data_IF_545801752964
#
_entry.id   IF_545801752964
#
_cell.length_a   1.000
_cell.length_b   1.000
_cell.length_c   1.000
_cell.angle_alpha   90.00
_cell.angle_beta   90.00
_cell.angle_gamma   90.00
#
_symmetry.space_group_name_H-M   'P 1'
#
loop_
_entity.id
_entity.type
_entity.pdbx_description
1 polymer ?
#
# COMPACT_ATOMS: atom_id res chain seq x y z
N UNK A 1 15.37 25.52 9.48
CA UNK A 1 15.21 24.28 8.45
C UNK A 1 14.07 24.01 8.84
N UNK A 2 13.11 24.09 7.44
CA UNK A 2 11.64 23.49 7.17
C UNK A 2 12.28 22.11 7.05
N UNK A 3 11.30 21.64 8.60
CA UNK A 3 11.16 19.86 8.76
C UNK A 3 10.72 18.83 7.44
N UNK A 4 11.24 18.26 6.39
CA UNK A 4 10.55 17.84 5.37
C UNK A 4 9.45 16.54 6.18
N UNK A 5 8.32 16.35 5.33
CA UNK A 5 7.28 15.34 6.10
C UNK A 5 8.11 14.13 5.48
N UNK A 6 8.00 12.85 6.31
CA UNK A 6 8.72 11.97 6.31
C UNK A 6 7.65 11.06 5.29
N UNK A 7 6.51 11.43 4.92
CA UNK A 7 5.70 10.61 3.91
C UNK A 7 5.74 11.04 2.59
N UNK A 8 6.46 12.24 1.85
CA UNK A 8 6.22 12.56 0.90
C UNK A 8 7.58 12.10 0.38
N UNK A 9 7.26 11.48 -0.88
CA UNK A 9 8.67 11.32 -1.59
C UNK A 9 8.31 11.68 -2.85
N UNK A 10 9.21 12.63 -3.41
CA UNK A 10 9.48 13.08 -4.94
C UNK A 10 9.42 12.06 -5.71
N UNK A 11 8.44 12.11 -6.90
CA UNK A 11 9.00 10.95 -8.02
C UNK A 11 9.99 11.81 -8.94
N UNK A 12 11.39 11.30 -9.14
CA UNK A 12 12.14 11.47 -10.18
C UNK A 12 11.84 10.88 -11.46
N UNK A 13 11.17 11.38 -12.52
CA UNK A 13 11.61 11.33 -14.09
C UNK A 13 12.29 10.56 -14.28
N UNK A 14 13.99 10.98 -14.16
CA UNK A 14 14.91 10.13 -14.62
C UNK A 14 15.11 8.92 -14.96
N UNK A 15 14.43 8.48 -13.60
CA UNK A 15 14.86 7.32 -13.05
C UNK A 15 13.51 6.35 -13.96
N UNK A 16 14.10 5.24 -15.01
CA UNK A 16 13.43 4.59 -15.65
C UNK A 16 12.11 4.08 -15.01
N UNK A 17 12.10 3.32 -14.11
CA UNK A 17 10.78 2.59 -13.02
C UNK A 17 9.84 3.67 -12.70
N UNK A 18 9.92 5.12 -12.37
CA UNK A 18 9.53 5.58 -12.07
C UNK A 18 8.67 6.57 -13.50
N UNK A 19 9.59 6.69 -14.70
CA UNK A 19 8.93 7.25 -15.76
C UNK A 19 8.05 6.23 -16.65
N UNK A 20 8.54 4.72 -16.29
CA UNK A 20 7.71 3.86 -16.72
C UNK A 20 6.24 4.04 -15.90
N UNK A 21 5.83 4.06 -14.75
CA UNK A 21 4.52 3.86 -13.78
C UNK A 21 3.96 5.29 -14.42
N UNK A 22 4.74 6.49 -14.61
CA UNK A 22 3.80 7.62 -14.99
C UNK A 22 3.33 7.33 -16.29
N UNK A 23 4.12 6.82 -17.28
CA UNK A 23 3.52 6.71 -18.42
C UNK A 23 2.46 5.97 -18.41
N UNK A 24 2.80 4.61 -17.94
CA UNK A 24 1.74 3.68 -17.77
C UNK A 24 0.37 4.12 -17.35
N UNK A 25 0.90 4.80 -15.75
CA UNK A 25 -0.24 5.50 -15.37
C UNK A 25 -1.37 6.44 -16.20
N UNK A 26 -0.97 7.82 -16.88
CA UNK A 26 -1.45 8.01 -18.00
C UNK A 26 -2.01 7.39 -19.40
N UNK A 27 -1.65 6.26 -19.58
CA UNK A 27 -1.82 5.59 -20.51
C UNK A 27 -3.08 4.95 -20.04
N UNK A 28 -3.31 4.05 -19.08
CA UNK A 28 -4.88 4.21 -18.45
C UNK A 28 -6.08 5.25 -18.00
N UNK A 29 -5.02 6.43 -17.48
CA UNK A 29 -6.33 7.14 -17.85
C UNK A 29 -6.65 7.90 -18.90
N UNK A 30 -5.79 7.65 -20.33
CA UNK A 30 -6.72 7.74 -21.38
C UNK A 30 -7.39 7.20 -21.51
N UNK A 31 -6.95 5.79 -21.87
CA UNK A 31 -7.74 4.66 -22.40
C UNK A 31 -9.01 4.42 -21.88
N UNK A 32 -8.77 4.62 -20.36
CA UNK A 32 -9.96 4.59 -19.63
C UNK A 32 -11.55 5.54 -19.92
N UNK A 33 -10.76 6.79 -19.94
CA UNK A 33 -11.42 7.86 -20.00
C UNK A 33 -11.76 8.18 -22.07
N UNK A 34 -11.41 7.67 -22.54
CA UNK A 34 -11.63 7.46 -23.46
C UNK A 34 -12.88 6.09 -24.04
N UNK A 35 -12.34 5.46 -23.14
CA UNK A 35 -13.48 4.35 -23.60
C UNK A 35 -14.83 4.71 -22.97
N UNK A 36 -14.68 5.12 -21.64
CA UNK A 36 -16.27 5.91 -21.12
C UNK A 36 -16.90 6.69 -21.56
N UNK A 37 -15.98 7.75 -22.46
CA UNK A 37 -16.72 8.53 -22.82
C UNK A 37 -17.43 8.02 -24.11
N UNK A 38 -16.77 6.98 -24.87
CA UNK A 38 -17.33 5.88 -25.55
C UNK A 38 -18.52 5.16 -25.64
N UNK A 39 -18.58 5.20 -24.85
CA UNK A 39 -19.66 4.53 -24.18
C UNK A 39 -20.51 4.96 -23.55
N UNK A 40 -21.04 6.24 -23.50
CA UNK A 40 -21.70 7.35 -23.42
C UNK A 40 -22.22 7.37 -21.53
N UNK A 41 -20.99 7.04 -21.10
CA UNK A 41 -20.97 7.92 -19.68
C UNK A 41 -21.26 9.24 -19.26
N UNK A 42 -21.59 10.11 -18.46
CA UNK A 42 -21.95 11.04 -17.93
C UNK A 42 -20.56 11.54 -17.57
N UNK A 43 -19.88 13.03 -18.22
CA UNK A 43 -18.73 13.67 -17.88
C UNK A 43 -17.80 13.60 -16.29
N UNK A 44 -18.96 13.73 -15.72
CA UNK A 44 -18.26 12.71 -14.20
C UNK A 44 -17.96 11.57 -13.94
N UNK A 45 -18.75 10.80 -14.61
CA UNK A 45 -18.46 9.60 -14.68
C UNK A 45 -17.11 9.23 -15.19
N UNK A 46 -16.75 9.72 -16.56
CA UNK A 46 -15.60 9.36 -16.96
C UNK A 46 -14.56 9.74 -16.44
N UNK A 47 -14.92 11.18 -15.54
CA UNK A 47 -13.28 11.29 -14.47
C UNK A 47 -13.31 10.56 -13.67
N UNK A 48 -14.17 10.26 -12.91
CA UNK A 48 -14.04 9.14 -11.61
C UNK A 48 -13.62 8.04 -12.08
N UNK A 49 -13.59 7.07 -13.11
CA UNK A 49 -13.46 5.91 -13.56
C UNK A 49 -11.98 6.24 -14.16
N UNK A 50 -11.83 7.38 -14.78
CA UNK A 50 -10.37 7.08 -14.91
C UNK A 50 -9.12 7.32 -13.70
N UNK A 51 -9.74 8.68 -13.73
CA UNK A 51 -8.45 8.89 -12.32
C UNK A 51 -8.85 8.24 -11.12
N UNK A 52 -9.92 7.15 -11.01
CA UNK A 52 -9.72 6.32 -10.32
C UNK A 52 -8.87 5.07 -10.48
N UNK A 53 -9.12 4.49 -11.86
CA UNK A 53 -8.43 3.55 -12.43
C UNK A 53 -7.18 4.02 -12.43
N UNK A 54 -6.52 4.72 -13.14
CA UNK A 54 -5.15 5.46 -13.03
C UNK A 54 -4.32 5.53 -11.91
N UNK A 55 -5.10 6.22 -10.70
CA UNK A 55 -4.49 6.03 -9.54
C UNK A 55 -4.24 4.78 -8.98
N UNK A 56 -4.99 4.52 -8.92
CA UNK A 56 -4.98 2.54 -8.60
C UNK A 56 -4.10 1.46 -8.77
N UNK A 57 -3.34 2.07 -10.69
CA UNK A 57 -2.18 1.53 -10.80
C UNK A 57 -0.89 1.80 -10.42
N UNK A 58 -0.71 3.36 -10.05
CA UNK A 58 -0.09 3.95 -9.67
C UNK A 58 0.07 3.81 -8.02
N UNK A 59 -0.91 3.64 -7.35
CA UNK A 59 -1.05 3.01 -5.94
C UNK A 59 -0.48 1.83 -5.89
N UNK A 60 -0.76 0.68 -6.31
CA UNK A 60 0.07 -0.50 -6.92
C UNK A 60 1.67 -0.59 -6.89
N UNK A 61 2.18 0.31 -8.20
CA UNK A 61 3.41 0.61 -7.36
C UNK A 61 3.65 0.86 -6.66
N UNK A 62 3.27 2.09 -6.19
CA UNK A 62 4.08 2.76 -4.99
C UNK A 62 3.83 1.40 -3.37
N UNK A 63 2.79 1.23 -3.25
CA UNK A 63 2.53 -0.02 -2.30
C UNK A 63 3.42 -0.93 -2.53
N UNK A 64 3.94 -1.91 -3.48
CA UNK A 64 4.59 -2.42 -3.77
C UNK A 64 6.38 -2.00 -3.47
N UNK A 65 6.47 -1.06 -3.92
CA UNK A 65 7.73 -0.04 -3.33
C UNK A 65 8.15 0.26 -1.73
N UNK A 66 6.95 0.17 -1.18
CA UNK A 66 6.74 0.20 0.18
C UNK A 66 7.09 -1.63 0.80
N UNK A 67 6.44 -2.43 0.01
CA UNK A 67 6.55 -3.76 0.61
C UNK A 67 7.74 -4.26 0.21
N UNK A 68 8.33 -3.69 -0.84
CA UNK A 68 9.35 -4.90 -1.90
C UNK A 68 10.56 -3.80 -2.13
N UNK A 69 11.14 -3.10 -1.00
CA UNK A 69 11.97 -1.52 -1.67
C UNK A 69 13.38 -2.18 -2.56
N UNK A 70 13.77 -3.56 -2.58
CA UNK A 70 15.36 -3.96 -2.99
C UNK A 70 14.47 -4.45 -4.59
N UNK A 71 13.28 -4.32 -4.65
CA UNK A 71 13.07 -5.07 -6.35
C UNK A 71 12.43 -3.84 -7.33
N UNK A 72 12.58 -2.78 -7.43
CA UNK A 72 12.18 -2.10 -8.78
C UNK A 72 11.36 -3.12 -9.75
N UNK A 73 11.74 -3.99 -10.05
CA UNK A 73 10.83 -4.97 -11.80
C UNK A 73 9.36 -5.24 -10.42
N UNK A 74 9.65 -5.60 -9.20
CA UNK A 74 8.67 -6.27 -9.12
C UNK A 74 7.09 -4.89 -8.75
N UNK A 75 7.86 -4.03 -8.25
CA UNK A 75 6.85 -2.74 -8.48
C UNK A 75 6.16 -2.54 -9.74
N UNK A 76 6.71 -2.46 -10.82
CA UNK A 76 6.58 -2.11 -12.33
C UNK A 76 5.65 -3.83 -12.41
N UNK A 77 5.82 -4.62 -12.02
CA UNK A 77 4.84 -5.95 -12.15
C UNK A 77 3.60 -5.70 -11.52
N UNK A 78 3.28 -4.91 -10.40
CA UNK A 78 2.02 -4.76 -9.95
C UNK A 78 1.48 -3.35 -10.44
N UNK A 79 2.00 -2.55 -10.63
CA UNK A 79 1.42 -1.51 -11.70
C UNK A 79 1.09 -2.04 -12.82
N UNK A 80 1.66 -3.03 -13.90
CA UNK A 80 1.34 -3.29 -14.85
C UNK A 80 -0.05 -4.57 -14.87
N UNK A 81 0.26 -5.62 -13.74
CA UNK A 81 -0.76 -6.57 -13.23
C UNK A 81 -1.89 -5.92 -12.58
N UNK A 82 -2.15 -4.57 -12.15
CA UNK A 82 -2.89 -3.48 -11.31
C UNK A 82 -4.14 -3.32 -12.99
N UNK A 83 -3.01 -2.65 -14.05
CA UNK A 83 -3.47 -1.84 -15.16
C UNK A 83 -4.23 -3.20 -16.05
N UNK A 84 -3.92 -4.53 -15.73
CA UNK A 84 -4.50 -5.45 -16.26
C UNK A 84 -5.53 -5.81 -15.94
N UNK A 85 -5.80 -5.92 -14.59
CA UNK A 85 -7.13 -5.99 -13.58
C UNK A 85 -8.57 -4.52 -13.82
N UNK A 86 -7.60 -3.78 -13.96
CA UNK A 86 -8.72 -2.48 -14.46
C UNK A 86 -9.15 -2.42 -15.58
N UNK A 87 -9.44 -3.43 -16.53
CA UNK A 87 -10.02 -3.58 -17.71
C UNK A 87 -11.31 -4.21 -17.72
N UNK A 88 -11.08 -5.31 -16.10
CA UNK A 88 -12.70 -5.84 -15.80
C UNK A 88 -13.36 -5.45 -14.65
N UNK A 89 -12.43 -5.05 -13.60
CA UNK A 89 -12.40 -5.19 -12.57
C UNK A 89 -13.38 -3.55 -12.35
N UNK A 90 -14.44 -3.29 -10.97
CA UNK A 90 -14.47 -2.06 -10.40
C UNK A 90 -13.40 -1.34 -10.27
N UNK A 91 -13.96 -0.06 -9.99
CA UNK A 91 -12.82 0.94 -9.21
C UNK A 91 -12.50 1.00 -7.80
N UNK A 92 -11.24 0.53 -7.63
CA UNK A 92 -11.40 0.33 -6.38
C UNK A 92 -11.06 1.46 -5.24
N UNK A 93 -11.12 1.17 -3.98
CA UNK A 93 -11.10 2.20 -2.94
C UNK A 93 -9.55 2.83 -2.80
N UNK A 94 -9.62 4.08 -3.63
CA UNK A 94 -8.34 4.78 -3.94
C UNK A 94 -8.11 4.92 -2.25
N UNK A 95 -8.87 5.88 -1.30
CA UNK A 95 -8.81 6.21 -0.03
C UNK A 95 -8.08 5.23 0.55
N UNK A 96 -8.74 4.11 0.69
CA UNK A 96 -8.35 3.10 1.72
C UNK A 96 -6.94 2.62 1.21
N UNK A 97 -6.30 3.17 -0.10
CA UNK A 97 -5.12 2.62 -0.64
C UNK A 97 -3.88 3.44 -0.05
N UNK A 98 -4.42 4.52 -0.10
CA UNK A 98 -3.70 5.83 0.27
C UNK A 98 -3.26 6.02 1.45
N UNK A 99 -4.72 4.91 2.57
CA UNK A 99 -4.00 5.17 3.78
C UNK A 99 -3.48 3.98 3.89
N UNK A 100 -3.18 2.82 3.44
CA UNK A 100 -2.83 1.76 3.74
C UNK A 100 -0.80 2.26 2.90
N UNK A 101 -1.06 2.94 1.64
CA UNK A 101 0.12 3.74 1.59
C UNK A 101 1.09 4.50 2.68
N UNK A 102 0.09 5.69 3.77
CA UNK A 102 0.59 6.32 4.35
C UNK A 102 1.39 5.34 5.44
N UNK A 103 0.73 4.51 6.10
CA UNK A 103 0.54 3.27 7.09
C UNK A 103 2.31 2.99 6.86
N UNK A 104 2.78 2.44 5.67
CA UNK A 104 3.93 1.64 5.17
C UNK A 104 5.04 2.67 5.26
N UNK A 105 4.57 3.92 4.21
CA UNK A 105 5.58 4.71 4.99
C UNK A 105 6.29 5.38 6.23
N UNK A 106 5.00 5.55 7.08
CA UNK A 106 5.75 5.76 8.30
C UNK A 106 6.42 5.18 8.75
N UNK A 107 6.41 3.81 8.60
CA UNK A 107 6.86 2.81 9.25
C UNK A 107 8.38 2.45 8.48
N UNK A 108 8.44 2.10 7.33
CA UNK A 108 9.40 1.99 6.40
C UNK A 108 10.87 3.38 6.80
N UNK A 109 9.91 4.41 6.41
CA UNK A 109 10.63 6.02 6.68
C UNK A 109 11.71 5.57 5.24
N UNK A 110 11.07 5.21 3.94
CA UNK A 110 12.32 4.84 3.00
C UNK A 110 12.56 6.68 2.28
N UNK A 111 11.77 7.88 3.10
CA UNK A 111 12.06 9.17 2.64
C UNK A 111 13.31 9.54 3.19
N UNK A 112 14.31 8.59 3.96
CA UNK A 112 15.21 8.84 5.48
C UNK A 112 14.46 9.88 6.40
N UNK A 113 13.17 10.18 7.02
CA UNK A 113 12.96 10.97 7.98
C UNK A 113 11.93 10.47 8.36
N UNK A 114 11.99 11.12 9.98
CA UNK A 114 10.98 10.77 10.96
C UNK A 114 9.31 11.09 10.07
N UNK A 115 8.58 10.56 10.38
CA UNK A 115 7.12 11.61 10.06
C UNK A 115 7.05 12.46 11.32
N UNK A 116 6.42 13.74 10.39
CA UNK A 116 6.00 14.73 11.38
C UNK A 116 4.80 14.12 11.99
N UNK A 117 4.68 15.39 13.29
CA UNK A 117 3.09 15.28 14.52
C UNK A 117 2.41 15.44 13.33
N UNK A 118 2.43 16.79 12.12
CA UNK A 118 1.30 16.69 11.08
C UNK A 118 1.06 15.62 10.33
N UNK A 119 2.52 14.76 9.85
CA UNK A 119 2.08 13.25 9.44
C UNK A 119 1.56 12.10 10.12
N UNK A 120 1.62 12.51 10.93
CA UNK A 120 0.84 11.34 12.07
C UNK A 120 -0.73 12.00 12.18
N UNK A 121 -1.18 13.11 12.40
CA UNK A 121 -2.51 13.54 12.13
C UNK A 121 -3.20 13.30 10.88
N UNK A 122 -2.42 13.29 9.55
CA UNK A 122 -3.21 13.05 8.40
C UNK A 122 -3.46 11.31 8.84
N UNK A 123 -2.12 10.26 9.14
CA UNK A 123 -2.77 9.23 8.53
C UNK A 123 -3.80 9.00 9.73
N UNK A 124 -4.00 9.76 11.13
CA UNK A 124 -5.25 9.50 12.37
C UNK A 124 -6.39 10.03 11.32
N UNK A 125 -6.30 11.11 10.75
CA UNK A 125 -7.29 11.25 9.61
C UNK A 125 -8.07 10.55 8.72
N UNK A 126 -6.90 10.03 8.07
CA UNK A 126 -6.90 8.83 7.00
C UNK A 126 -8.09 7.38 7.48
N UNK A 127 -7.35 7.43 9.05
CA UNK A 127 -8.14 5.98 9.45
C UNK A 127 -9.30 5.94 9.75
N UNK A 128 -10.17 6.83 9.29
CA UNK A 128 -11.62 7.39 9.55
C UNK A 128 -12.31 6.79 8.47
N UNK A 129 -12.01 6.81 7.54
CA UNK A 129 -12.09 6.13 6.36
C UNK A 129 -12.92 4.44 5.91
N UNK A 130 -11.61 3.93 6.07
CA UNK A 130 -11.29 2.21 6.31
C UNK A 130 -12.35 1.63 7.48
N UNK A 131 -12.41 2.75 8.73
CA UNK A 131 -13.51 2.68 10.11
C UNK A 131 -14.47 2.62 9.67
N UNK A 132 -15.13 3.71 8.55
CA UNK A 132 -16.26 3.99 8.45
C UNK A 132 -17.28 3.14 7.47
N UNK A 133 -16.04 2.51 6.08
CA UNK A 133 -16.89 1.46 5.76
C UNK A 133 -16.53 -0.08 6.28
N UNK A 134 -16.30 -0.18 7.38
CA UNK A 134 -16.12 -1.49 8.28
C UNK A 134 -15.29 -2.00 8.72
N UNK A 135 -14.19 -1.55 8.54
CA UNK A 135 -12.45 -2.18 8.65
C UNK A 135 -12.45 -1.91 10.00
N UNK A 136 -13.04 -2.96 10.89
CA UNK A 136 -12.63 -2.64 12.39
C UNK A 136 -10.93 -2.50 12.78
N UNK A 137 -10.27 -3.58 11.72
CA UNK A 137 -8.95 -3.66 11.78
C UNK A 137 -7.93 -1.92 11.40
N UNK A 138 -8.81 -1.36 11.37
CA UNK A 138 -7.89 0.19 10.57
C UNK A 138 -7.67 0.55 11.97
N UNK A 139 -8.09 0.98 12.93
CA UNK A 139 -7.67 1.74 14.20
C UNK A 139 -6.34 0.79 14.76
N UNK A 140 -6.69 0.06 15.10
CA UNK A 140 -5.72 -1.38 15.51
C UNK A 140 -4.17 -1.13 14.67
N UNK A 141 -4.74 -1.08 13.21
CA UNK A 141 -3.23 -1.29 12.65
C UNK A 141 -2.40 0.18 12.18
N UNK A 142 -3.02 1.38 12.67
CA UNK A 142 -2.86 2.55 12.07
C UNK A 142 -1.98 2.55 13.65
N UNK A 143 -2.94 2.13 15.10
CA UNK A 143 -1.99 2.46 16.48
C UNK A 143 -0.49 1.61 16.30
N UNK A 144 -0.78 0.57 15.67
CA UNK A 144 0.15 -1.03 15.85
C UNK A 144 1.69 0.16 14.65
N UNK A 145 0.98 0.26 13.70
CA UNK A 145 2.11 1.51 13.04
C UNK A 145 2.55 2.56 13.66
N UNK A 146 1.55 3.26 13.96
CA UNK A 146 2.42 4.72 15.17
C UNK A 146 3.17 4.00 16.46
N UNK A 147 2.90 3.14 17.08
CA UNK A 147 3.78 2.39 18.51
C UNK A 147 5.03 1.78 17.95
N UNK A 148 5.01 1.22 16.38
CA UNK A 148 6.40 0.40 16.31
C UNK A 148 6.95 1.72 15.78
N UNK A 149 6.93 2.46 14.84
CA UNK A 149 7.48 3.67 14.90
C UNK A 149 8.03 4.63 16.11
N UNK A 150 7.81 4.14 17.20
CA UNK A 150 8.35 4.56 18.34
C UNK A 150 9.23 3.25 19.38
N UNK A 151 9.08 2.85 18.79
CA UNK A 151 9.53 1.49 19.24
C UNK A 151 10.95 0.46 18.53
N UNK A 152 11.00 0.80 17.17
CA UNK A 152 12.19 0.50 16.35
C UNK A 152 12.98 1.27 16.64
N UNK A 153 13.70 0.93 15.79
CA UNK A 153 15.12 1.61 15.91
C UNK A 153 15.24 3.27 15.39
N UNK A 154 15.88 4.04 15.80
CA UNK A 154 16.20 5.49 15.91
C UNK A 154 14.06 5.59 15.86
N UNK A 155 13.81 5.39 17.28
CA UNK A 155 12.31 6.05 18.22
C UNK A 155 12.09 7.35 17.90
N UNK A 156 10.58 7.55 17.35
CA UNK A 156 10.33 8.89 17.41
C UNK A 156 9.33 8.91 18.69
N UNK A 157 9.47 10.34 18.97
CA UNK A 157 9.03 10.56 20.66
C UNK A 157 7.34 10.89 19.96
N UNK A 158 6.67 10.92 21.43
CA UNK A 158 5.02 11.41 21.00
C UNK A 158 4.29 10.44 19.90
N UNK A 159 4.85 9.28 19.90
CA UNK A 159 3.64 8.64 18.99
C UNK A 159 2.36 7.64 19.40
N UNK A 160 2.40 7.76 20.89
CA UNK A 160 1.16 7.50 21.96
C UNK A 160 0.11 7.99 21.75
N UNK A 161 -0.01 9.23 21.56
CA UNK A 161 -0.88 10.06 22.05
C UNK A 161 -1.66 9.65 19.88
N UNK A 162 -0.96 9.76 19.16
CA UNK A 162 -1.96 10.09 17.93
C UNK A 162 -2.31 8.34 17.35
N UNK A 163 -1.39 7.23 18.48
CA UNK A 163 -2.21 5.57 18.71
C UNK A 163 -3.44 5.57 19.34
N UNK A 164 -3.20 6.22 20.56
CA UNK A 164 -4.25 5.84 21.12
C UNK A 164 -5.23 6.64 20.76
N UNK A 165 -5.57 7.76 19.86
CA UNK A 165 -6.65 8.73 19.00
C UNK A 165 -7.09 7.67 18.06
N UNK A 166 -6.38 6.82 17.51
CA UNK A 166 -6.78 5.75 16.30
C UNK A 166 -7.87 4.66 16.97
N UNK A 167 -6.99 4.12 18.47
CA UNK A 167 -7.75 2.69 19.34
C UNK A 167 -9.08 3.91 19.05
N UNK A 168 -9.07 4.67 20.32
CA UNK A 168 -10.46 5.09 20.57
C UNK A 168 -11.59 5.46 19.35
N UNK A 169 -11.11 6.02 18.15
CA UNK A 169 -11.68 6.17 17.31
C UNK A 169 -12.36 4.69 16.58
N UNK A 170 -11.24 3.52 16.84
CA UNK A 170 -11.71 2.35 16.20
C UNK A 170 -13.10 1.53 17.15
N UNK A 171 -12.68 2.02 18.90
CA UNK A 171 -13.64 1.67 19.82
C UNK A 171 -15.22 2.61 19.60
N UNK A 172 -14.69 3.82 19.18
CA UNK A 172 -16.57 4.70 18.98
C UNK A 172 -16.68 4.12 17.56
N UNK A 173 -16.02 3.64 16.27
CA UNK A 173 -16.67 2.97 15.55
C UNK A 173 -17.91 1.87 16.13
N UNK A 174 -17.13 1.16 16.71
CA UNK A 174 -17.40 -0.22 17.22
C UNK A 174 -18.81 0.01 18.14
N UNK A 175 -18.81 0.87 19.04
CA UNK A 175 -19.86 1.34 19.39
C UNK A 175 -20.89 2.09 18.70
N UNK A 176 -20.80 2.62 17.77
CA UNK A 176 -21.43 3.33 17.25
C UNK A 176 -22.24 2.75 16.04
N UNK A 177 -21.84 1.05 15.96
CA UNK A 177 -22.26 -0.09 15.12
C UNK A 177 -21.53 0.04 13.44
N UNK A 178 -20.46 1.13 13.32
CA UNK A 178 -19.75 0.71 11.97
C UNK A 178 -18.68 -0.35 11.68
N UNK A 179 -19.44 -1.80 11.79
CA UNK A 179 -18.68 -2.59 11.31
C UNK A 179 -19.46 -3.45 9.96
N UNK A 180 -18.49 -3.98 9.74
CA UNK A 180 -18.98 -4.94 8.22
C UNK A 180 -19.59 -6.14 8.65
N UNK A 181 -20.70 -6.52 8.49
CA UNK A 181 -21.70 -7.78 7.97
C UNK A 181 -20.44 -8.49 7.29
N UNK A 182 -19.35 -9.49 7.86
CA UNK A 182 -18.86 -10.42 7.05
C UNK A 182 -19.54 -10.59 5.46
N UNK A 183 -18.77 -10.30 4.40
CA UNK A 183 -19.32 -11.06 3.11
C UNK A 183 -18.47 -11.84 3.04
N UNK A 184 -19.53 -12.98 2.51
CA UNK A 184 -19.10 -14.51 2.32
C UNK A 184 -18.12 -14.34 1.13
N UNK A 185 -16.71 -14.54 1.19
CA UNK A 185 -15.98 -14.61 0.33
C UNK A 185 -16.38 -15.99 -1.05
N UNK A 186 -16.10 -15.69 -2.14
CA UNK A 186 -16.09 -16.50 -3.46
C UNK A 186 -14.81 -17.04 -3.17
N UNK A 187 -14.92 -18.56 -3.78
CA UNK A 187 -14.23 -19.45 -3.73
C UNK A 187 -12.88 -18.70 -4.68
N UNK A 188 -13.45 -17.71 -5.89
CA UNK A 188 -12.02 -17.16 -6.54
C UNK A 188 -11.13 -16.28 -5.52
N UNK A 189 -12.15 -15.41 -4.85
CA UNK A 189 -11.97 -14.56 -3.80
C UNK A 189 -10.47 -14.98 -2.56
N UNK A 190 -10.95 -16.30 -2.03
CA UNK A 190 -10.40 -17.01 -1.27
C UNK A 190 -9.32 -17.91 -1.80
N UNK A 191 -9.27 -18.26 -3.01
CA UNK A 191 -8.13 -18.71 -3.80
C UNK A 191 -6.75 -17.58 -3.68
N UNK A 192 -7.35 -16.39 -4.15
CA UNK A 192 -6.65 -14.97 -3.95
C UNK A 192 -5.63 -14.14 -2.82
N UNK A 193 -7.07 -14.21 -1.80
CA UNK A 193 -6.43 -14.48 -0.58
C UNK A 193 -5.14 -15.17 -0.13
N UNK A 194 -5.67 -16.69 -0.29
CA UNK A 194 -5.06 -17.07 0.19
C UNK A 194 -3.60 -17.64 -0.66
N UNK A 195 -3.56 -17.33 -1.81
CA UNK A 195 -1.95 -17.39 -2.84
C UNK A 195 -1.67 -16.27 -2.61
N UNK A 196 -2.18 -14.85 -2.81
CA UNK A 196 -1.34 -13.97 -2.33
C UNK A 196 -0.65 -13.47 -0.62
N UNK A 197 -1.19 -14.52 0.51
CA UNK A 197 -0.58 -14.81 2.02
C UNK A 197 0.35 -15.58 1.80
N UNK A 198 0.49 -16.56 0.84
CA UNK A 198 1.50 -17.66 0.93
C UNK A 198 2.79 -17.55 0.03
N UNK A 199 2.11 -16.54 -0.68
CA UNK A 199 3.28 -16.32 -1.27
C UNK A 199 4.13 -14.93 -1.29
N UNK A 200 3.65 -13.79 -0.23
CA UNK A 200 4.08 -12.81 0.40
C UNK A 200 5.18 -13.25 1.65
N UNK A 201 4.59 -14.08 2.22
CA UNK A 201 5.00 -14.92 3.44
C UNK A 201 7.00 -14.96 3.47
N UNK A 202 7.48 -15.70 2.36
CA UNK A 202 8.61 -15.65 1.76
C UNK A 202 9.23 -14.05 1.48
N UNK A 203 8.45 -13.17 1.01
CA UNK A 203 9.05 -12.21 1.00
C UNK A 203 9.64 -10.97 2.32
N UNK A 204 8.67 -11.33 3.50
CA UNK A 204 8.88 -11.18 5.15
C UNK A 204 10.05 -11.72 5.45
N UNK A 205 10.32 -12.87 5.02
CA UNK A 205 11.50 -13.57 5.64
C UNK A 205 12.38 -12.77 5.26
N UNK A 206 12.99 -13.02 3.43
CA UNK A 206 14.04 -12.50 2.52
C UNK A 206 14.41 -11.22 3.23
N UNK A 207 13.73 -10.34 3.58
CA UNK A 207 13.82 -8.48 3.45
C UNK A 207 14.36 -8.48 5.47
N UNK A 208 15.18 -9.58 5.63
CA UNK A 208 16.25 -9.88 7.06
C UNK A 208 17.82 -8.76 6.44
N UNK A 209 17.94 -9.34 5.03
CA UNK A 209 19.09 -8.31 4.65
C UNK A 209 18.55 -7.97 3.65
N UNK A 210 18.52 -6.39 3.55
CA UNK A 210 17.94 -5.41 3.17
C UNK A 210 19.16 -4.27 2.08
N UNK A 211 19.27 -4.52 1.19
CA UNK A 211 20.40 -3.51 0.44
C UNK A 211 19.98 -2.12 0.13
N UNK A 212 18.72 -2.12 -0.22
CA UNK A 212 18.26 -0.77 -0.38
C UNK A 212 18.69 0.19 0.34
N UNK A 213 18.91 1.58 0.05
CA UNK A 213 18.84 2.56 0.72
C UNK A 213 17.74 3.52 0.73
N UNK A 214 17.88 4.86 2.11
CA UNK A 214 16.94 6.10 1.77
C UNK A 214 17.10 6.65 0.52
N UNK A 215 15.97 7.09 0.57
CA UNK A 215 16.18 8.64 -0.44
C UNK A 215 17.33 9.40 -0.17
N UNK A 216 17.40 10.08 0.92
CA UNK A 216 18.86 10.27 0.87
C UNK A 216 19.90 9.87 0.58
N UNK A 217 19.82 9.00 0.05
CA UNK A 217 21.40 7.89 -0.31
C UNK A 217 22.74 7.37 0.87
N UNK A 218 22.33 8.20 2.36
CA UNK A 218 23.50 7.50 2.89
C UNK A 218 23.03 6.73 4.31
N UNK A 219 21.81 6.03 4.10
CA UNK A 219 21.80 5.07 5.30
C UNK A 219 20.66 4.11 4.74
N UNK A 220 21.02 2.74 4.77
CA UNK A 220 20.57 1.50 4.25
C UNK A 220 19.03 1.52 5.45
N UNK A 221 17.71 0.75 4.37
CA UNK A 221 16.73 0.99 5.33
C UNK A 221 17.06 -0.16 6.21
N UNK A 222 16.21 -0.35 7.28
CA UNK A 222 16.13 -1.06 8.66
C UNK A 222 15.09 -2.26 8.35
N UNK A 223 15.86 -2.87 8.16
CA UNK A 223 15.18 -4.91 8.13
C UNK A 223 14.15 -4.59 9.00
N UNK A 224 13.91 -4.28 10.45
CA UNK A 224 12.89 -4.48 11.34
C UNK A 224 11.70 -3.79 10.63
N UNK A 225 12.09 -2.55 10.19
CA UNK A 225 11.11 -1.65 9.95
C UNK A 225 9.84 -2.26 8.97
N UNK A 226 10.55 -2.24 7.94
CA UNK A 226 10.11 -2.73 6.54
C UNK A 226 9.50 -4.03 6.82
N UNK A 227 10.34 -5.04 8.09
CA UNK A 227 9.24 -6.43 7.59
C UNK A 227 7.78 -6.24 8.44
N UNK A 228 8.23 -5.09 9.42
CA UNK A 228 7.24 -5.19 10.41
C UNK A 228 5.56 -4.18 9.70
N UNK A 229 6.91 -3.26 8.40
CA UNK A 229 5.06 -2.92 7.39
C UNK A 229 4.82 -3.99 6.89
N UNK A 230 5.47 -4.83 6.05
CA UNK A 230 5.10 -5.83 5.29
C UNK A 230 3.89 -7.00 5.96
N UNK A 231 4.44 -7.06 7.45
CA UNK A 231 3.60 -7.79 8.31
C UNK A 231 2.44 -7.15 8.14
N UNK A 232 2.13 -5.41 8.57
CA UNK A 232 0.88 -5.15 8.41
C UNK A 232 0.29 -4.75 7.14
N UNK A 233 1.11 -4.69 6.10
CA UNK A 233 0.28 -4.61 4.81
C UNK A 233 -0.95 -6.16 4.45
N UNK A 234 0.29 -7.02 4.81
CA UNK A 234 -0.76 -8.11 4.67
C UNK A 234 -1.94 -8.92 5.75
N UNK A 235 -1.90 -8.27 7.08
CA UNK A 235 -2.63 -8.25 7.93
C UNK A 235 -3.98 -7.23 7.51
N UNK A 236 -3.36 -6.17 7.05
CA UNK A 236 -4.28 -5.12 6.74
C UNK A 236 -4.93 -5.71 5.56
N UNK A 237 -4.49 -6.48 3.95
CA UNK A 237 -4.87 -6.30 3.02
C UNK A 237 -5.95 -7.94 3.47
N UNK A 238 -5.87 -8.94 4.41
CA UNK A 238 -6.05 -9.93 4.97
C UNK A 238 -7.68 -9.52 5.52
N UNK A 239 -7.15 -8.31 6.49
CA UNK A 239 -8.51 -7.73 7.69
C UNK A 239 -9.47 -7.17 6.66
N UNK A 240 -8.79 -6.50 5.15
CA UNK A 240 -9.90 -6.07 4.57
C UNK A 240 -10.50 -6.67 3.42
N UNK A 241 -10.73 -8.06 3.01
CA UNK A 241 -10.64 -8.89 2.16
C UNK A 241 -12.21 -8.89 2.67
N UNK A 242 -12.77 -9.38 4.13
CA UNK A 242 -14.21 -9.40 3.59
C UNK A 242 -14.69 -7.96 3.22
N UNK A 243 -14.67 -6.97 3.35
CA UNK A 243 -15.00 -5.56 2.55
C UNK A 243 -15.47 -5.60 1.02
N UNK A 244 -14.09 -6.42 0.83
CA UNK A 244 -14.20 -6.72 -0.62
C UNK A 244 -12.73 -6.80 -1.54
N UNK A 245 -12.12 -7.92 -1.91
CA UNK A 245 -11.00 -8.29 -2.11
C UNK A 245 -10.69 -7.18 -3.30
N UNK A 246 -11.40 -7.28 -4.45
CA UNK A 246 -11.55 -6.24 -5.57
C UNK A 246 -11.36 -5.00 -4.85
N UNK A 247 -11.67 -4.50 -4.12
CA UNK A 247 -11.94 -3.38 -3.47
C UNK A 247 -10.29 -2.99 -3.28
N UNK A 248 -9.58 -3.54 -2.57
CA UNK A 248 -8.12 -3.44 -2.50
C UNK A 248 -7.30 -4.28 -3.41
N UNK A 249 -7.59 -4.59 -5.02
CA UNK A 249 -7.23 -5.14 -6.07
C UNK A 249 -5.32 -4.73 -6.01
N UNK A 250 -5.60 -3.44 -6.39
CA UNK A 250 -4.11 -3.37 -5.78
C UNK A 250 -2.99 -3.78 -5.01
N UNK A 251 -3.52 -3.45 -3.92
CA UNK A 251 -2.14 -3.52 -2.45
C UNK A 251 -2.50 -5.65 -2.96
N UNK A 252 -3.15 -6.25 -3.51
CA UNK A 252 -3.45 -7.86 -3.60
C UNK A 252 -2.17 -8.16 -4.74
N UNK A 253 -2.48 -6.88 -5.81
CA UNK A 253 -1.32 -7.14 -6.77
C UNK A 253 -0.09 -6.94 -6.53
N UNK A 254 0.53 -5.64 -5.60
CA UNK A 254 1.73 -5.37 -5.03
C UNK A 254 2.52 -6.74 -4.48
N UNK A 255 1.44 -7.30 -3.27
CA UNK A 255 1.43 -8.51 -2.80
C UNK A 255 2.08 -9.67 -3.45
N UNK A 256 1.34 -10.21 -4.48
CA UNK A 256 1.41 -10.80 -4.76
C UNK A 256 2.39 -10.82 -6.30
N UNK A 257 2.77 -9.40 -6.82
CA UNK A 257 3.98 -9.15 -7.64
C UNK A 257 5.59 -9.30 -6.88
N UNK A 258 5.40 -8.79 -5.45
CA UNK A 258 6.33 -9.07 -4.66
C UNK A 258 6.79 -10.58 -4.65
N UNK A 259 5.59 -11.16 -4.24
CA UNK A 259 6.09 -12.93 -4.11
C UNK A 259 6.36 -13.74 -4.97
N UNK A 260 5.95 -13.29 -6.24
CA UNK A 260 6.31 -13.99 -7.67
C UNK A 260 7.53 -13.38 -8.04
N UNK A 261 7.99 -12.62 -8.06
CA UNK A 261 9.12 -11.98 -8.11
C UNK A 261 10.00 -13.20 -7.63
N UNK A 262 10.13 -13.21 -6.15
CA UNK A 262 10.94 -13.61 -5.29
C UNK A 262 11.14 -15.42 -5.18
N UNK A 263 9.62 -16.31 -6.17
CA UNK A 263 9.73 -17.42 -6.37
C UNK A 263 10.44 -17.38 -7.83
N UNK A 264 10.75 -16.06 -8.61
CA UNK A 264 11.34 -16.55 -10.19
C UNK A 264 12.44 -16.36 -9.57
N UNK A 265 13.21 -15.55 -8.94
CA UNK A 265 14.66 -15.61 -8.18
C UNK A 265 14.84 -16.70 -7.59
N UNK A 266 14.27 -17.19 -6.97
CA UNK A 266 14.43 -18.75 -6.76
C UNK A 266 14.78 -19.64 -7.18
N UNK A 267 13.68 -19.53 -8.06
CA UNK A 267 14.05 -20.77 -9.56
C UNK A 267 14.81 -20.56 -10.68
N UNK A 268 15.03 -19.94 -10.60
CA UNK A 268 15.96 -18.78 -11.81
C UNK A 268 17.87 -19.01 -11.32
N UNK A 269 18.27 -19.81 -9.95
CA UNK A 269 19.82 -19.75 -9.52
C UNK A 269 20.35 -18.70 -9.49
N UNK A 270 19.74 -17.49 -9.39
CA UNK A 270 20.34 -15.95 -9.42
C UNK A 270 20.81 -16.03 -7.89
N UNK A 271 22.23 -16.20 -7.89
CA UNK A 271 23.08 -16.13 -6.36
C UNK A 271 22.89 -14.52 -6.41
N UNK A 272 22.89 -14.72 -4.57
CA UNK A 272 22.41 -13.66 -3.95
C UNK A 272 24.00 -12.24 -4.07
N UNK A 273 24.00 -11.79 -5.06
CA UNK A 273 24.64 -10.27 -4.92
C UNK A 273 24.41 -9.30 -3.98
N UNK A 274 25.70 -9.50 -3.22
CA UNK A 274 25.86 -9.25 -1.99
C UNK A 274 25.94 -7.16 -1.58
#
# INVERSE_FOLDING_TARGET
MLRRSGIARSLDPTVPPNLAIIVLSGCVLLATGIGAALGGAGPVEVVVQAFGRSLSVFLAWALCREADPDHAPSALLSGVGTAACMLRLPVPDVIMLVWFLLLLRILNRTSGHTATTADCGVLVFFTFWPQWVGMVLAGPLAAAALLLDGRLNRPAAGRLLPAAIALMAAVAALCAGRYAVISSLTFPEMLLVLTGTVLFIPVISASRHLHSLDDTGFSSLDSRRVRSAQALALLGAIGAAPLGVFAIAPLWSALLSAGVWHLLRMVGGGRPTG
#
